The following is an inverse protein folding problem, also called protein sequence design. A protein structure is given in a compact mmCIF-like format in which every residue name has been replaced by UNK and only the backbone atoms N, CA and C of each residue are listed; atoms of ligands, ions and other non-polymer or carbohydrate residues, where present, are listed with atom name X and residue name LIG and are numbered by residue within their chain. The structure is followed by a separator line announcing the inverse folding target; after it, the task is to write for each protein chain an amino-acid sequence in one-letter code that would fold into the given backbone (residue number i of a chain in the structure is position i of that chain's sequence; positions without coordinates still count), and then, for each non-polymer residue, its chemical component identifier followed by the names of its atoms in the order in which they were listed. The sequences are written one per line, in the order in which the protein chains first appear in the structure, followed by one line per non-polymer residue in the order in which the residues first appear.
data_IF_930432223535
#
_entry.id   IF_930432223535
#
_cell.length_a   1.000
_cell.length_b   1.000
_cell.length_c   1.000
_cell.angle_alpha   90.00
_cell.angle_beta   90.00
_cell.angle_gamma   90.00
#
_symmetry.space_group_name_H-M   'P 1'
#
loop_
_entity.id
_entity.type
_entity.pdbx_description
1 polymer ?
#
# COMPACT_ATOMS: atom_id res chain seq x y z
N UNK A 1 -0.91 0.20 7.72
CA UNK A 1 -0.02 0.08 6.69
C UNK A 1 1.57 0.68 7.02
N UNK A 2 1.80 -1.09 7.18
CA UNK A 2 3.28 -0.97 7.47
C UNK A 2 4.39 -0.66 6.35
N UNK A 3 5.73 -0.06 6.53
CA UNK A 3 6.34 0.07 5.23
C UNK A 3 6.67 -1.13 4.66
N UNK A 4 6.83 -2.21 5.60
CA UNK A 4 7.28 -3.52 5.01
C UNK A 4 6.15 -4.45 4.08
N UNK A 5 5.04 -4.05 4.67
CA UNK A 5 4.15 -4.81 4.34
C UNK A 5 3.86 -4.18 2.83
N UNK A 6 3.86 -2.53 2.59
CA UNK A 6 3.11 -1.99 1.52
C UNK A 6 3.46 -2.08 0.70
N UNK A 7 4.84 -2.56 -0.17
CA UNK A 7 4.87 -3.20 -1.56
C UNK A 7 4.30 -4.63 -1.84
N UNK A 8 4.06 -5.91 -0.71
CA UNK A 8 3.28 -7.16 -1.53
C UNK A 8 1.98 -6.38 -1.38
N UNK A 9 1.40 -5.53 -0.20
CA UNK A 9 -0.43 -5.56 -0.73
C UNK A 9 -0.04 -4.25 -1.58
N UNK A 10 0.22 -3.60 -2.34
CA UNK A 10 0.32 -2.65 -3.18
C UNK A 10 0.05 -3.66 -4.72
N UNK A 11 1.24 -4.78 -4.80
CA UNK A 11 0.96 -5.45 -5.47
C UNK A 11 -0.05 -6.17 -6.21
N UNK A 12 -0.83 -6.86 -4.82
CA UNK A 12 -1.73 -7.58 -4.32
C UNK A 12 -2.96 -7.08 -4.80
N UNK A 13 -3.20 -5.44 -4.22
CA UNK A 13 -4.50 -5.00 -4.58
C UNK A 13 -4.74 -4.51 -6.03
N UNK A 14 -3.39 -4.04 -7.00
CA UNK A 14 -3.00 -3.76 -8.07
C UNK A 14 -3.80 -5.37 -9.23
N UNK A 15 -3.49 -6.55 -8.77
CA UNK A 15 -3.66 -8.10 -9.19
C UNK A 15 -4.75 -8.12 -8.90
N UNK A 16 -5.43 -7.92 -7.87
CA UNK A 16 -6.97 -8.14 -7.02
C UNK A 16 -8.01 -7.08 -7.64
N UNK A 17 -7.46 -5.69 -8.33
CA UNK A 17 -8.23 -4.97 -8.99
C UNK A 17 -8.37 -4.89 -10.51
N UNK A 18 -6.85 -5.90 -11.30
CA UNK A 18 -7.34 -6.47 -12.38
C UNK A 18 -8.32 -7.62 -12.45
N UNK A 19 -8.01 -8.23 -11.81
CA UNK A 19 -8.60 -9.38 -11.62
C UNK A 19 -10.33 -9.37 -11.49
N UNK A 20 -10.59 -8.83 -10.40
CA UNK A 20 -12.48 -7.97 -10.78
C UNK A 20 -12.61 -7.72 -11.52
N UNK A 21 -11.79 -6.36 -12.42
CA UNK A 21 -12.50 -5.89 -13.68
C UNK A 21 -12.72 -7.01 -14.91
N UNK A 22 -11.23 -8.02 -14.83
CA UNK A 22 -11.35 -9.06 -16.15
C UNK A 22 -13.17 -9.82 -15.67
N UNK A 23 -13.34 -10.14 -14.33
CA UNK A 23 -14.49 -10.99 -13.97
C UNK A 23 -15.94 -10.48 -14.17
N UNK A 24 -15.87 -8.71 -14.32
CA UNK A 24 -17.05 -8.00 -14.31
C UNK A 24 -17.19 -7.56 -15.88
N UNK A 25 -16.14 -7.68 -16.40
CA UNK A 25 -16.63 -6.68 -17.97
C UNK A 25 -15.99 -7.64 -19.06
N UNK A 26 -16.63 -8.23 -19.52
CA UNK A 26 -16.13 -8.66 -21.27
C UNK A 26 -14.86 -8.02 -21.70
N UNK A 27 -13.90 -8.51 -21.95
CA UNK A 27 -12.80 -7.85 -22.42
C UNK A 27 -12.37 -6.69 -22.61
N UNK A 28 -13.45 -5.14 -22.43
CA UNK A 28 -12.80 -3.51 -22.40
C UNK A 28 -12.66 -3.50 -20.79
N UNK A 29 -12.25 -4.05 -19.98
CA UNK A 29 -12.15 -3.77 -18.76
C UNK A 29 -10.75 -3.15 -18.49
N UNK A 30 -9.78 -3.06 -18.86
CA UNK A 30 -8.29 -2.36 -18.94
C UNK A 30 -8.53 -1.26 -17.73
N UNK A 31 -9.47 -0.29 -18.49
CA UNK A 31 -9.47 1.17 -17.71
C UNK A 31 -10.04 1.00 -16.15
N UNK A 32 -11.10 -0.07 -16.09
CA UNK A 32 -11.85 0.01 -14.72
C UNK A 32 -10.71 -0.59 -13.71
N UNK A 33 -9.78 -1.73 -14.22
CA UNK A 33 -8.45 -1.96 -13.24
C UNK A 33 -7.76 -1.37 -13.35
N UNK A 34 -7.15 -0.35 -14.03
CA UNK A 34 -6.51 0.80 -13.60
C UNK A 34 -7.14 1.76 -13.00
N UNK A 35 -8.40 2.04 -13.14
CA UNK A 35 -9.21 3.23 -11.99
C UNK A 35 -8.92 2.99 -10.74
N UNK A 36 -9.53 1.04 -10.40
CA UNK A 36 -9.47 0.63 -9.16
C UNK A 36 -8.03 0.48 -8.95
N UNK A 37 -7.13 0.20 -9.53
CA UNK A 37 -5.79 0.02 -8.81
C UNK A 37 -5.03 1.64 -8.58
N UNK A 38 -5.94 2.59 -9.46
CA UNK A 38 -5.34 3.99 -9.38
C UNK A 38 -6.11 4.39 -7.35
N UNK A 39 -7.33 3.99 -7.68
CA UNK A 39 -7.81 4.81 -6.12
C UNK A 39 -7.73 3.97 -5.27
N UNK A 40 -7.03 2.54 -5.45
CA UNK A 40 -6.28 1.77 -4.28
C UNK A 40 -4.82 2.94 -3.66
N UNK A 41 -4.23 3.34 -4.92
CA UNK A 41 -3.11 3.94 -4.57
C UNK A 41 -3.48 4.75 -3.80
N UNK A 42 -4.19 6.20 -4.11
CA UNK A 42 -4.77 6.90 -3.59
C UNK A 42 -5.08 7.23 -1.92
N UNK A 43 -5.34 5.55 -2.39
CA UNK A 43 -6.27 5.33 -0.83
C UNK A 43 -5.31 5.26 0.21
N UNK A 44 -4.28 4.60 -0.69
CA UNK A 44 -3.00 3.68 0.72
C UNK A 44 -1.93 5.13 0.77
N UNK A 45 -1.58 6.30 -0.07
CA UNK A 45 -0.79 7.20 -0.09
C UNK A 45 -1.23 8.12 0.76
N UNK A 46 -2.67 8.52 0.51
CA UNK A 46 -3.33 9.47 1.97
C UNK A 46 -3.15 8.16 3.25
N UNK A 47 -3.74 7.43 3.81
CA UNK A 47 -3.98 6.52 4.34
C UNK A 47 -2.89 6.35 5.26
N UNK A 48 -1.50 5.91 4.71
CA UNK A 48 0.05 5.84 4.73
C UNK A 48 0.63 7.49 5.44
N UNK A 49 0.36 8.45 4.72
CA UNK A 49 1.03 9.79 5.06
C UNK A 49 0.30 10.18 6.01
N UNK A 50 -0.94 10.21 6.20
CA UNK A 50 -2.02 10.65 7.72
C UNK A 50 -1.74 9.85 9.00
N UNK A 51 -1.27 8.51 8.74
CA UNK A 51 -0.77 7.76 9.57
C UNK A 51 0.74 8.24 10.09
N UNK A 52 1.73 8.33 9.21
CA UNK A 52 3.09 9.00 9.48
C UNK A 52 3.00 10.44 10.07
N UNK A 53 2.11 10.91 9.71
CA UNK A 53 1.84 12.51 10.44
C UNK A 53 1.37 12.90 11.67
N UNK A 54 0.74 11.36 12.01
CA UNK A 54 0.04 11.16 13.24
C UNK A 54 -1.33 11.99 13.73
N UNK A 55 -1.89 12.46 12.68
CA UNK A 55 -2.65 13.02 11.83
C UNK A 55 -4.22 12.27 13.30
N UNK A 56 -5.01 13.24 13.97
CA UNK A 56 -5.93 12.90 14.88
C UNK A 56 -6.74 11.77 14.94
N UNK A 57 -7.48 12.42 13.38
CA UNK A 57 -8.28 11.14 12.77
C UNK A 57 -8.05 9.65 12.62
N UNK A 58 -6.62 9.74 12.53
CA UNK A 58 -6.07 8.03 12.60
C UNK A 58 -6.28 7.98 13.53
N UNK A 59 -6.50 8.38 14.67
CA UNK A 59 -5.93 7.49 16.04
C UNK A 59 -6.08 5.79 16.11
N UNK A 60 -7.87 5.79 15.80
CA UNK A 60 -8.73 4.89 16.04
C UNK A 60 -7.88 3.38 15.07
N UNK A 61 -6.84 4.05 14.21
CA UNK A 61 -6.26 3.19 13.18
C UNK A 61 -4.70 2.58 13.98
N UNK A 62 -4.13 3.21 14.86
CA UNK A 62 -2.90 2.76 15.78
C UNK A 62 -3.06 2.60 16.98
N UNK A 63 -4.38 3.11 17.45
CA UNK A 63 -4.82 2.74 18.68
C UNK A 63 -5.37 1.12 19.29
N UNK A 64 -5.48 -0.06 18.52
CA UNK A 64 -5.24 -1.21 18.92
C UNK A 64 -4.35 -2.25 18.43
N UNK A 65 -3.23 -1.50 18.28
CA UNK A 65 -1.73 -2.06 18.54
C UNK A 65 -0.98 -1.45 19.80
N UNK A 66 -1.87 -0.58 20.53
CA UNK A 66 -1.12 -0.64 21.90
C UNK A 66 -1.41 -1.61 22.91
N UNK A 67 -0.35 -1.82 23.62
CA UNK A 67 1.15 -0.76 23.81
C UNK A 67 2.07 -1.32 22.97
N UNK A 68 2.22 -1.91 22.25
CA UNK A 68 3.34 -2.11 21.15
C UNK A 68 3.73 -1.18 20.25
N UNK A 69 2.91 -0.45 20.06
CA UNK A 69 3.13 0.86 19.25
C UNK A 69 2.96 2.05 20.21
N UNK A 70 3.76 3.18 19.54
CA UNK A 70 3.70 4.51 21.05
C UNK A 70 2.30 5.56 20.09
N UNK A 71 2.19 5.95 18.37
CA UNK A 71 1.99 6.64 17.84
C UNK A 71 1.83 5.98 16.16
N UNK A 72 1.22 6.11 15.38
CA UNK A 72 0.95 6.08 14.18
C UNK A 72 2.42 5.76 13.40
N UNK A 73 3.12 6.99 13.07
CA UNK A 73 4.24 6.71 12.64
C UNK A 73 5.18 5.39 13.41
N UNK A 74 5.20 5.12 15.07
CA UNK A 74 5.76 4.28 15.19
C UNK A 74 5.42 3.00 14.41
N UNK A 75 4.07 2.46 14.83
CA UNK A 75 3.26 1.93 13.47
C UNK A 75 3.66 1.47 12.46
N UNK A 76 4.05 2.66 11.45
CA UNK A 76 4.83 2.31 10.46
C UNK A 76 6.10 2.59 10.40
N UNK A 77 6.74 2.39 10.86
CA UNK A 77 8.35 2.51 10.78
C UNK A 77 8.45 0.99 11.54
N UNK A 78 7.82 0.89 13.05
CA UNK A 78 8.33 -0.31 13.28
C UNK A 78 7.46 -1.64 13.21
N UNK A 79 6.23 -1.47 13.04
CA UNK A 79 5.36 -2.57 13.09
C UNK A 79 5.16 -3.53 13.66
N UNK A 80 5.62 -3.66 15.03
CA UNK A 80 6.17 -4.13 16.09
C UNK A 80 6.54 -5.45 15.91
N UNK A 81 7.82 -5.22 15.12
CA UNK A 81 8.96 -6.57 14.35
C UNK A 81 10.22 -5.42 14.98
N UNK A 82 10.05 -4.24 14.21
CA UNK A 82 11.27 -4.04 14.63
C UNK A 82 11.46 -2.72 16.18
N UNK A 83 12.60 -1.82 16.42
CA UNK A 83 12.56 -1.28 17.34
C UNK A 83 13.80 0.28 17.56
N UNK A 84 13.42 0.46 16.17
CA UNK A 84 13.88 1.84 15.86
C UNK A 84 13.19 3.17 16.27
N UNK A 85 14.17 4.33 16.42
CA UNK A 85 13.69 5.54 17.23
C UNK A 85 12.82 6.14 16.68
N UNK A 86 11.71 6.04 16.40
CA UNK A 86 10.99 6.92 16.31
C UNK A 86 10.04 8.40 16.12
N UNK A 87 10.70 8.85 17.13
CA UNK A 87 10.37 10.30 17.76
C UNK A 87 11.44 11.18 17.07
N UNK A 88 12.61 10.87 17.99
CA UNK A 88 13.16 11.73 17.45
C UNK A 88 14.75 11.05 16.08
N UNK A 89 14.11 11.20 14.89
CA UNK A 89 14.62 10.67 13.40
C UNK A 89 15.82 12.01 12.93
N UNK A 90 16.93 11.84 12.66
CA UNK A 90 17.91 12.63 12.30
C UNK A 90 17.43 12.53 11.02
N UNK A 91 16.61 12.64 10.19
CA UNK A 91 15.96 12.89 8.81
C UNK A 91 16.02 11.75 7.91
N UNK A 92 16.61 10.92 8.40
CA UNK A 92 16.94 9.65 7.41
C UNK A 92 15.95 8.56 7.66
N UNK A 93 15.06 8.54 8.69
CA UNK A 93 14.06 7.59 8.59
C UNK A 93 12.77 8.59 7.71
N UNK A 94 13.13 9.40 7.87
CA UNK A 94 11.69 10.31 7.09
C UNK A 94 12.06 10.61 5.75
N UNK A 95 13.52 10.55 5.17
CA UNK A 95 14.01 10.10 3.53
C UNK A 95 13.69 9.17 3.26
N UNK A 96 13.99 8.05 4.39
CA UNK A 96 13.41 6.59 3.92
C UNK A 96 12.00 6.22 4.10
N UNK A 97 11.15 6.91 4.71
CA UNK A 97 9.53 7.13 4.57
C UNK A 97 9.17 7.39 3.36
N UNK A 98 9.68 8.77 2.96
CA UNK A 98 9.37 9.48 2.00
C UNK A 98 9.63 9.18 0.28
N UNK A 99 10.99 8.06 0.22
CA UNK A 99 11.45 7.32 -0.73
C UNK A 99 10.35 6.54 -0.98
N UNK A 100 10.02 5.46 0.09
CA UNK A 100 9.08 4.55 -0.06
C UNK A 100 7.83 4.50 -0.45
N UNK A 101 6.75 5.67 0.14
CA UNK A 101 5.74 6.22 -0.48
C UNK A 101 6.35 6.72 -1.88
N UNK A 102 6.71 7.31 -2.58
CA UNK A 102 7.49 7.77 -3.60
C UNK A 102 7.59 6.29 -4.24
N UNK A 103 7.84 5.33 -4.37
CA UNK A 103 7.81 3.86 -4.47
C UNK A 103 6.12 3.83 -4.80
N UNK A 104 5.35 4.17 -4.04
CA UNK A 104 4.09 2.81 -4.44
C UNK A 104 4.09 3.02 -5.60
N UNK A 105 3.75 3.73 -6.86
CA UNK A 105 3.19 3.77 -8.15
C UNK A 105 3.95 2.72 -8.94
N UNK A 106 5.32 2.26 -8.27
CA UNK A 106 6.26 1.62 -8.91
C UNK A 106 5.47 0.10 -8.73
N UNK A 107 5.31 0.17 -7.25
CA UNK A 107 5.03 -1.14 -6.18
C UNK A 107 3.60 -1.51 -7.79
N UNK A 108 2.60 -0.78 -7.79
CA UNK A 108 1.38 -0.60 -8.29
C UNK A 108 1.89 -1.49 -9.66
N UNK A 109 1.91 -0.51 -10.25
CA UNK A 109 2.92 -0.97 -11.77
C UNK A 109 3.54 -2.28 -11.85
N UNK A 110 4.18 -2.93 -10.80
CA UNK A 110 4.71 -4.25 -10.76
C UNK A 110 3.53 -5.26 -10.83
N UNK A 111 2.72 -4.77 -9.52
CA UNK A 111 1.25 -6.05 -9.65
C UNK A 111 0.60 -5.91 -10.63
N UNK A 112 0.58 -4.98 -11.75
CA UNK A 112 -0.26 -4.58 -13.50
C UNK A 112 0.69 -5.49 -13.70
N UNK A 113 1.94 -5.69 -13.84
CA UNK A 113 2.82 -6.44 -15.14
C UNK A 113 2.54 -7.90 -14.57
N UNK A 114 3.03 -8.20 -13.03
CA UNK A 114 3.07 -9.27 -12.99
C UNK A 114 1.14 -10.35 -12.89
N UNK A 115 -0.03 -9.30 -12.87
CA UNK A 115 -1.15 -9.80 -13.32
C UNK A 115 -1.04 -10.21 -14.70
N UNK A 116 -0.56 -9.47 -15.94
CA UNK A 116 -0.75 -10.00 -17.29
C UNK A 116 0.30 -10.52 -17.79
N UNK A 117 1.43 -10.88 -17.03
CA UNK A 117 2.17 -11.86 -17.14
C UNK A 117 1.74 -13.33 -16.28
N UNK A 118 1.26 -13.47 -15.49
CA UNK A 118 0.51 -14.31 -14.74
C UNK A 118 -0.86 -14.98 -15.22
N UNK A 119 -1.52 -13.74 -16.28
CA UNK A 119 -3.14 -14.05 -16.29
C UNK A 119 -2.88 -15.58 -17.35
N UNK A 120 -3.97 -16.48 -16.31
CA UNK A 120 -3.96 -17.47 -16.37
C UNK A 120 -4.43 -18.03 -18.05
N UNK A 121 -3.85 -18.84 -19.02
CA UNK A 121 -4.35 -18.87 -19.91
C UNK A 121 -5.81 -19.90 -20.45
N UNK A 122 -6.49 -19.44 -19.41
CA UNK A 122 -7.68 -20.58 -18.90
C UNK A 122 -8.32 -19.06 -19.23
N UNK A 123 -8.70 -19.55 -20.39
CA UNK A 123 -10.26 -19.57 -21.59
C UNK A 123 -9.55 -18.87 -22.86
N UNK A 124 -9.25 -19.71 -23.62
CA UNK A 124 -9.61 -19.93 -25.02
C UNK A 124 -10.31 -21.73 -24.64
N UNK A 125 -11.05 -21.80 -25.66
CA UNK A 125 -11.63 -21.49 -26.73
C UNK A 125 -12.18 -20.52 -27.09
#
# INVERSE_FOLDING_TARGET
MTFLIDPPLLMGLAMFSQYVAFKITSQKSRKAGQILALFSLCTIMFTSSSLYLNMAYMHWFWVPFQPTVTSGRDLMINSGIFSFESVNTVGLIDTVAAFQILLYPLWIYAGYRLYYRFKPFSENP
#
